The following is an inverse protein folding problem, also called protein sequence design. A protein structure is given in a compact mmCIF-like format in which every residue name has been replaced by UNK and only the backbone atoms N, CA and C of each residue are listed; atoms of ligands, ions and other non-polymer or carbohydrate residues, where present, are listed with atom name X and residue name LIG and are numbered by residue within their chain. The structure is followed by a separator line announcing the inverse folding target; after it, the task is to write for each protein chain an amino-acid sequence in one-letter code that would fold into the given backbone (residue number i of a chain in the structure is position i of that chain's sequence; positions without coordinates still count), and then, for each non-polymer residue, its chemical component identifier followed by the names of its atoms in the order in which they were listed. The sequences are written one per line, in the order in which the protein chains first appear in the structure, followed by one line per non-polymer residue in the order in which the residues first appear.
data_IF_925821083815
#
_entry.id   IF_925821083815
#
_cell.length_a   1.000
_cell.length_b   1.000
_cell.length_c   1.000
_cell.angle_alpha   90.00
_cell.angle_beta   90.00
_cell.angle_gamma   90.00
#
_symmetry.space_group_name_H-M   'P 1'
#
loop_
_entity.id
_entity.type
_entity.pdbx_description
1 polymer ?
#
# COMPACT_ATOMS: atom_id res chain seq x y z
N UNK A 1 -12.15 15.96 -20.92
CA UNK A 1 -12.21 16.77 -19.67
C UNK A 1 -10.11 16.62 -19.99
N UNK A 2 -9.53 18.16 -19.69
CA UNK A 2 -8.18 18.19 -19.82
C UNK A 2 -7.35 18.26 -18.11
N UNK A 3 -7.02 17.22 -17.63
CA UNK A 3 -6.98 16.96 -16.57
C UNK A 3 -4.88 16.62 -16.36
N UNK A 4 -4.88 17.71 -16.03
CA UNK A 4 -3.63 17.61 -15.08
C UNK A 4 -2.94 17.67 -13.78
N UNK A 5 -1.56 17.03 -14.05
CA UNK A 5 -1.06 17.12 -12.66
C UNK A 5 0.26 17.65 -12.21
N UNK A 6 0.19 18.77 -11.67
CA UNK A 6 1.58 19.47 -10.91
C UNK A 6 2.22 19.07 -10.16
N UNK A 7 3.45 18.43 -10.11
CA UNK A 7 3.95 17.92 -8.81
C UNK A 7 5.57 19.47 -9.12
N UNK A 8 5.39 19.95 -7.65
CA UNK A 8 7.06 20.68 -7.25
C UNK A 8 7.36 19.90 -6.05
N UNK A 9 8.44 19.22 -6.07
CA UNK A 9 9.47 18.70 -5.01
C UNK A 9 10.61 19.32 -4.90
N UNK A 10 10.99 20.44 -5.73
CA UNK A 10 12.44 20.91 -5.15
C UNK A 10 11.98 21.67 -3.83
N UNK A 11 12.43 20.70 -2.93
CA UNK A 11 12.23 21.30 -1.46
C UNK A 11 12.42 20.56 -0.26
N UNK A 12 11.50 20.73 0.20
CA UNK A 12 12.02 19.64 1.75
C UNK A 12 10.14 19.38 1.71
N UNK A 13 9.17 19.93 1.49
CA UNK A 13 7.63 19.13 1.13
C UNK A 13 7.61 18.71 -0.63
N UNK A 14 7.01 18.08 -0.73
CA UNK A 14 6.01 17.44 -2.27
C UNK A 14 4.55 17.89 -1.73
N UNK A 15 4.65 19.25 -2.79
CA UNK A 15 3.38 19.67 -3.23
C UNK A 15 2.65 19.20 -4.40
N UNK A 16 1.49 18.65 -4.61
CA UNK A 16 0.83 18.50 -6.02
C UNK A 16 -0.48 19.03 -6.29
N UNK A 17 -0.71 19.55 -7.49
CA UNK A 17 -1.47 20.54 -7.97
C UNK A 17 -2.42 19.63 -8.64
N UNK A 18 -3.28 19.32 -8.59
CA UNK A 18 -5.05 18.83 -9.46
C UNK A 18 -5.53 19.84 -10.03
N UNK A 19 -5.24 19.95 -11.58
CA UNK A 19 -5.72 20.93 -12.63
C UNK A 19 -6.47 20.79 -13.85
N UNK A 20 -7.83 21.13 -13.30
CA UNK A 20 -8.82 20.60 -13.90
C UNK A 20 -9.18 22.05 -14.99
N UNK A 21 -9.45 22.01 -16.71
CA UNK A 21 -9.95 22.83 -17.06
C UNK A 21 -8.76 24.05 -17.11
N UNK A 22 -7.88 24.31 -16.68
CA UNK A 22 -6.75 24.98 -16.65
C UNK A 22 -6.97 25.65 -15.25
N UNK A 23 -7.92 25.10 -14.22
CA UNK A 23 -8.33 25.66 -12.93
C UNK A 23 -7.39 24.81 -11.28
N UNK A 24 -7.14 25.35 -10.65
CA UNK A 24 -6.67 24.29 -9.66
C UNK A 24 -7.65 23.99 -9.11
N UNK A 25 -8.27 22.26 -9.06
CA UNK A 25 -9.14 21.73 -8.36
C UNK A 25 -8.78 21.13 -6.95
N UNK A 26 -7.38 20.49 -6.81
CA UNK A 26 -7.03 19.50 -5.46
C UNK A 26 -5.89 20.11 -5.37
N UNK A 27 -5.32 20.37 -4.25
CA UNK A 27 -4.28 20.50 -3.33
C UNK A 27 -3.52 19.54 -2.71
N UNK A 28 -2.91 18.79 -2.63
CA UNK A 28 -1.94 18.27 -1.43
C UNK A 28 -0.59 18.47 -1.33
N UNK A 29 -0.11 18.43 -0.27
CA UNK A 29 1.38 18.89 0.39
C UNK A 29 1.52 17.79 1.46
N UNK A 30 2.65 17.22 1.40
CA UNK A 30 3.48 16.25 2.42
C UNK A 30 5.13 16.68 2.30
N UNK A 31 5.39 16.88 3.88
CA UNK A 31 6.42 16.98 4.19
C UNK A 31 7.72 15.76 4.15
N UNK A 32 8.99 15.64 3.68
CA UNK A 32 9.58 14.81 3.61
C UNK A 32 9.90 14.66 4.79
N UNK A 33 10.43 15.16 5.85
CA UNK A 33 10.69 14.97 7.28
C UNK A 33 9.70 14.25 8.26
N UNK A 34 8.24 14.66 7.58
CA UNK A 34 7.56 13.64 8.54
C UNK A 34 6.71 12.23 7.87
N UNK A 35 7.79 12.03 6.62
CA UNK A 35 7.48 10.54 6.50
C UNK A 35 8.04 9.53 8.00
N UNK A 36 7.12 8.91 8.32
CA UNK A 36 7.24 7.74 9.13
C UNK A 36 7.37 6.91 8.65
N UNK A 37 7.78 5.59 9.04
CA UNK A 37 8.11 4.27 8.52
C UNK A 37 6.50 3.48 8.41
N UNK A 38 5.47 3.95 8.54
CA UNK A 38 4.10 3.32 8.72
C UNK A 38 3.97 3.14 7.45
N UNK A 39 3.75 2.09 6.36
CA UNK A 39 3.47 1.27 5.54
C UNK A 39 4.14 0.77 4.46
N UNK A 40 5.88 0.72 5.07
CA UNK A 40 6.90 0.47 4.75
C UNK A 40 7.24 -1.30 5.23
N UNK A 41 7.49 -2.15 4.39
CA UNK A 41 7.75 -3.50 4.25
C UNK A 41 9.41 -3.64 4.56
N UNK A 42 9.43 -4.30 5.57
CA UNK A 42 10.65 -5.14 6.12
C UNK A 42 10.74 -6.87 6.26
N UNK A 43 11.86 -7.29 5.67
CA UNK A 43 12.48 -8.59 5.97
C UNK A 43 13.28 -8.43 7.58
N UNK A 44 12.25 -8.48 8.63
CA UNK A 44 12.86 -8.45 9.86
C UNK A 44 12.99 -10.24 10.90
N UNK A 45 14.15 -9.57 11.98
CA UNK A 45 15.24 -10.57 12.47
C UNK A 45 14.61 -10.79 13.79
N UNK A 46 13.47 -11.85 14.20
CA UNK A 46 13.12 -11.73 15.12
C UNK A 46 14.92 -11.82 16.44
N UNK A 47 14.33 -11.08 17.36
CA UNK A 47 15.87 -10.80 18.35
C UNK A 47 15.63 -11.35 19.46
N UNK A 48 13.93 -10.89 20.68
CA UNK A 48 13.70 -11.69 22.03
C UNK A 48 12.58 -12.19 21.42
N UNK A 49 11.87 -12.86 22.34
CA UNK A 49 10.46 -13.32 22.55
C UNK A 49 9.79 -12.92 23.33
N UNK A 50 8.82 -12.58 23.97
CA UNK A 50 7.96 -11.95 25.25
C UNK A 50 6.88 -12.95 25.64
N UNK A 51 7.29 -14.05 25.78
CA UNK A 51 5.88 -15.17 26.53
C UNK A 51 4.92 -13.90 27.02
N UNK A 52 5.20 -13.38 28.22
CA UNK A 52 4.25 -12.91 29.22
C UNK A 52 3.68 -11.30 28.41
N UNK A 53 3.95 -10.72 27.34
CA UNK A 53 3.61 -10.02 26.07
C UNK A 53 3.17 -10.29 25.56
N UNK A 54 2.86 -12.13 24.82
CA UNK A 54 2.47 -12.57 24.10
C UNK A 54 2.83 -11.71 22.06
N UNK A 55 4.54 -11.43 22.40
CA UNK A 55 4.95 -10.77 21.34
C UNK A 55 6.44 -10.72 21.11
N UNK A 56 6.71 -10.57 20.45
CA UNK A 56 8.51 -10.56 19.82
C UNK A 56 9.20 -8.91 19.39
N UNK A 57 10.12 -8.92 19.54
CA UNK A 57 11.00 -7.94 19.03
C UNK A 57 11.67 -8.56 17.93
N UNK A 58 11.29 -7.67 16.92
CA UNK A 58 11.75 -7.69 15.70
C UNK A 58 12.92 -6.73 15.43
N UNK A 59 14.33 -6.93 14.89
CA UNK A 59 14.94 -6.47 14.06
C UNK A 59 14.61 -6.06 12.66
N UNK A 60 14.54 -4.93 12.38
CA UNK A 60 14.06 -4.12 11.10
C UNK A 60 15.48 -3.96 9.90
N UNK A 61 16.78 -4.09 10.81
CA UNK A 61 17.89 -3.41 10.26
C UNK A 61 18.24 -2.23 10.25
N UNK A 62 19.78 -1.95 10.09
CA UNK A 62 20.24 -0.63 10.72
C UNK A 62 19.99 0.20 10.38
N UNK A 63 18.88 0.40 9.84
CA UNK A 63 18.59 2.49 9.56
C UNK A 63 17.13 2.18 10.32
N UNK A 64 16.57 1.43 11.14
CA UNK A 64 15.67 1.52 12.35
C UNK A 64 16.44 1.47 13.46
N UNK A 65 16.49 2.46 14.42
CA UNK A 65 17.30 2.57 15.56
C UNK A 65 16.52 1.49 16.83
N UNK A 66 15.34 1.07 16.49
CA UNK A 66 14.64 0.44 17.65
C UNK A 66 13.88 -0.88 17.21
N UNK A 67 14.06 -1.83 17.65
CA UNK A 67 13.58 -3.17 17.73
C UNK A 67 11.84 -3.07 17.08
N UNK A 68 11.18 -2.87 16.40
CA UNK A 68 10.10 -3.85 16.11
C UNK A 68 8.96 -3.99 17.15
N UNK A 69 8.01 -4.22 17.48
CA UNK A 69 7.17 -4.90 18.41
C UNK A 69 6.02 -5.74 17.14
N UNK A 70 5.99 -7.52 17.37
CA UNK A 70 5.02 -8.17 16.70
C UNK A 70 4.48 -9.03 17.53
N UNK A 71 2.87 -8.84 17.56
CA UNK A 71 2.17 -9.80 18.61
C UNK A 71 1.91 -10.69 17.83
N UNK A 72 0.91 -11.90 18.82
CA UNK A 72 1.16 -13.10 18.55
C UNK A 72 0.24 -13.34 17.38
N UNK A 73 -1.48 -12.58 17.50
CA UNK A 73 -2.14 -12.16 16.72
C UNK A 73 -1.98 -11.35 15.03
N UNK A 74 -0.71 -10.99 15.37
CA UNK A 74 0.05 -10.50 14.04
C UNK A 74 0.95 -10.98 13.55
N UNK A 75 1.15 -12.53 13.94
CA UNK A 75 2.04 -13.32 13.52
C UNK A 75 1.70 -14.56 12.32
N UNK A 76 1.94 -14.08 10.96
CA UNK A 76 1.83 -14.40 9.47
C UNK A 76 3.33 -14.40 8.85
N UNK A 77 3.43 -15.90 7.92
CA UNK A 77 4.39 -15.53 7.46
C UNK A 77 5.62 -16.39 7.77
N UNK A 78 5.86 -16.99 9.10
CA UNK A 78 7.02 -17.13 9.73
C UNK A 78 7.14 -18.72 9.57
N UNK A 79 7.69 -19.19 8.51
CA UNK A 79 7.69 -20.75 8.41
C UNK A 79 7.08 -21.72 7.62
N UNK A 80 6.80 -22.51 7.32
CA UNK A 80 5.61 -23.44 6.85
C UNK A 80 4.31 -23.48 7.38
N UNK A 81 3.51 -22.38 7.66
CA UNK A 81 2.59 -21.70 7.88
C UNK A 81 0.86 -21.32 7.17
N UNK A 82 1.74 -21.44 5.79
CA UNK A 82 0.58 -21.80 4.89
C UNK A 82 -0.25 -22.63 4.96
N UNK A 83 0.56 -24.15 5.95
CA UNK A 83 -1.09 -24.99 6.41
C UNK A 83 -2.05 -24.86 7.19
N UNK A 84 -1.71 -23.50 7.98
CA UNK A 84 -2.84 -22.76 8.75
C UNK A 84 -3.75 -22.10 8.75
N UNK A 85 -3.87 -21.72 7.17
CA UNK A 85 -4.41 -21.02 6.05
C UNK A 85 -6.06 -22.23 5.75
N UNK A 86 -5.07 -23.19 5.15
CA UNK A 86 -5.82 -24.41 3.77
C UNK A 86 -6.74 -24.57 4.98
N UNK A 87 -6.11 -25.22 6.63
CA UNK A 87 -7.58 -26.16 7.53
C UNK A 87 -8.62 -25.63 7.93
N UNK A 88 -8.89 -23.88 7.13
CA UNK A 88 -10.13 -23.55 7.44
C UNK A 88 -11.16 -22.91 6.17
N UNK A 89 -10.21 -23.57 5.13
CA UNK A 89 -10.89 -23.31 3.82
C UNK A 89 -11.91 -25.06 3.11
N UNK A 90 -12.08 -25.87 4.07
CA UNK A 90 -12.77 -27.10 3.76
C UNK A 90 -14.43 -27.03 4.16
N UNK A 91 -14.98 -26.08 4.38
CA UNK A 91 -16.25 -25.80 5.02
C UNK A 91 -16.92 -24.83 3.27
N UNK A 92 -17.79 -25.68 2.66
CA UNK A 92 -18.45 -25.53 1.14
C UNK A 92 -19.55 -24.65 1.62
N UNK A 93 -19.65 -23.82 2.87
CA UNK A 93 -20.56 -23.00 2.94
C UNK A 93 -20.34 -21.72 3.56
N UNK A 94 -18.72 -21.24 3.23
CA UNK A 94 -18.45 -19.97 3.71
C UNK A 94 -19.25 -18.83 3.04
N UNK A 95 -19.59 -17.78 4.21
CA UNK A 95 -19.80 -16.65 3.57
C UNK A 95 -19.66 -15.75 2.73
N UNK A 96 -19.40 -15.15 1.53
CA UNK A 96 -18.68 -14.56 0.78
C UNK A 96 -18.92 -13.08 1.06
N UNK A 97 -19.57 -12.96 1.46
CA UNK A 97 -20.04 -11.53 2.02
C UNK A 97 -18.81 -11.17 2.74
N UNK A 98 -18.26 -9.45 2.85
CA UNK A 98 -17.39 -8.50 3.32
C UNK A 98 -17.21 -9.00 4.95
N UNK A 99 -18.37 -9.12 5.17
CA UNK A 99 -18.60 -9.92 6.74
C UNK A 99 -17.78 -11.12 6.94
N UNK A 100 -18.24 -12.48 5.87
CA UNK A 100 -16.96 -13.47 5.82
C UNK A 100 -15.61 -12.91 5.84
N UNK A 101 -15.15 -11.73 5.29
CA UNK A 101 -13.89 -11.61 4.64
C UNK A 101 -12.98 -11.01 6.27
N UNK A 102 -13.60 -9.66 6.48
CA UNK A 102 -12.90 -9.45 7.71
C UNK A 102 -13.55 -10.54 8.94
N UNK A 103 -14.22 -11.28 8.83
CA UNK A 103 -14.56 -12.07 9.74
C UNK A 103 -13.74 -13.27 9.58
N UNK A 104 -13.09 -13.78 8.80
CA UNK A 104 -12.04 -14.69 8.46
C UNK A 104 -10.37 -14.40 9.13
N UNK A 105 -10.45 -12.83 8.57
CA UNK A 105 -9.42 -12.50 9.41
C UNK A 105 -9.26 -12.27 10.77
N UNK A 106 -10.61 -11.94 11.23
CA UNK A 106 -10.79 -12.09 12.77
C UNK A 106 -10.59 -13.11 13.23
N UNK A 107 -10.97 -13.85 13.07
CA UNK A 107 -10.80 -15.13 13.32
C UNK A 107 -9.50 -15.93 13.45
N UNK A 108 -8.74 -16.17 11.94
CA UNK A 108 -7.56 -16.18 12.13
C UNK A 108 -6.69 -15.38 12.94
N UNK A 109 -6.60 -14.40 13.50
CA UNK A 109 -6.28 -13.34 14.39
C UNK A 109 -6.36 -13.77 15.45
N UNK A 110 -7.59 -14.25 15.88
CA UNK A 110 -8.30 -15.02 17.19
C UNK A 110 -7.72 -16.38 17.36
N UNK A 111 -7.65 -17.18 16.48
CA UNK A 111 -6.83 -18.48 16.54
C UNK A 111 -5.41 -18.24 16.66
N UNK A 112 -4.79 -17.52 16.41
CA UNK A 112 -3.33 -16.81 16.25
C UNK A 112 -3.27 -16.58 17.72
N UNK A 113 -3.85 -15.92 18.44
CA UNK A 113 -3.94 -14.66 19.58
C UNK A 113 -4.18 -15.92 20.89
N UNK A 114 -4.54 -17.20 20.45
CA UNK A 114 -4.98 -18.58 20.86
C UNK A 114 -4.09 -19.15 21.45
N UNK A 115 -2.99 -19.10 20.75
CA UNK A 115 -1.19 -19.93 20.45
C UNK A 115 -0.21 -18.91 21.46
N UNK A 116 0.56 -19.55 21.96
CA UNK A 116 1.93 -19.23 22.43
C UNK A 116 2.47 -18.53 21.33
N UNK A 117 3.18 -17.22 21.57
CA UNK A 117 4.27 -16.49 20.76
C UNK A 117 5.61 -17.07 20.68
N UNK A 118 6.00 -18.24 21.83
CA UNK A 118 7.03 -19.27 21.31
C UNK A 118 7.19 -20.12 20.63
N UNK A 119 5.85 -20.55 20.39
CA UNK A 119 5.38 -21.71 19.97
C UNK A 119 5.63 -21.28 18.21
N UNK A 120 5.33 -20.11 18.22
CA UNK A 120 5.40 -19.74 16.64
C UNK A 120 6.76 -18.97 16.04
N UNK A 121 7.44 -18.55 16.95
CA UNK A 121 8.72 -17.59 16.49
C UNK A 121 9.44 -18.10 17.68
N UNK A 122 11.17 -18.07 17.48
CA UNK A 122 12.29 -18.41 17.80
C UNK A 122 13.01 -17.03 17.68
N UNK A 123 14.07 -16.58 18.27
CA UNK A 123 15.29 -15.74 18.45
C UNK A 123 15.78 -16.43 16.71
N UNK A 124 16.09 -15.48 15.70
CA UNK A 124 16.88 -15.62 14.73
C UNK A 124 15.82 -15.81 13.59
N UNK A 125 14.95 -16.13 13.94
CA UNK A 125 13.84 -16.25 12.77
C UNK A 125 13.42 -15.01 12.02
N UNK A 126 13.18 -15.46 10.85
CA UNK A 126 13.51 -14.10 9.79
C UNK A 126 11.49 -13.80 9.88
N UNK A 127 11.06 -12.80 10.00
CA UNK A 127 9.80 -12.39 9.14
C UNK A 127 9.66 -11.36 8.39
N UNK A 128 8.86 -11.46 7.47
CA UNK A 128 8.20 -10.43 6.32
C UNK A 128 6.89 -9.46 7.30
N UNK A 129 7.31 -8.28 6.93
CA UNK A 129 6.26 -7.29 8.34
C UNK A 129 6.18 -5.89 8.14
N UNK A 130 5.43 -5.71 7.92
CA UNK A 130 4.57 -4.38 7.62
C UNK A 130 4.51 -2.85 8.84
N UNK A 131 4.92 -2.15 8.70
CA UNK A 131 4.87 -1.00 10.00
C UNK A 131 3.56 -0.60 9.66
N UNK A 132 2.59 -0.67 11.03
CA UNK A 132 1.18 0.30 10.95
C UNK A 132 1.10 1.27 12.30
N UNK A 133 2.18 1.16 12.95
CA UNK A 133 2.27 2.10 13.55
C UNK A 133 3.65 2.94 14.07
N UNK A 134 4.18 3.98 13.90
CA UNK A 134 5.66 4.28 14.09
C UNK A 134 5.69 4.62 15.41
N UNK A 135 7.45 4.57 15.53
CA UNK A 135 8.13 4.37 17.08
C UNK A 135 7.37 5.32 17.71
N UNK A 136 7.03 5.28 19.11
CA UNK A 136 6.57 6.61 20.26
C UNK A 136 7.49 6.87 21.47
N UNK A 137 8.32 7.65 21.52
CA UNK A 137 9.43 8.14 22.94
C UNK A 137 10.07 6.71 22.90
N UNK A 138 10.11 5.77 23.75
CA UNK A 138 10.73 4.89 23.81
C UNK A 138 10.60 3.73 23.53
N UNK A 139 9.27 3.21 22.96
CA UNK A 139 8.64 2.00 22.06
C UNK A 139 9.14 2.33 20.55
N UNK A 140 9.58 1.54 19.99
CA UNK A 140 9.84 1.02 19.04
C UNK A 140 8.26 0.72 17.49
N UNK A 141 8.62 0.62 16.68
CA UNK A 141 7.82 0.74 15.98
C UNK A 141 6.57 -0.64 16.29
N UNK A 142 5.13 -0.42 15.95
CA UNK A 142 4.19 -1.89 15.76
C UNK A 142 4.42 -2.31 14.09
N UNK A 143 4.41 -3.52 14.27
CA UNK A 143 4.27 -4.53 13.06
C UNK A 143 3.69 -5.43 12.37
N UNK A 144 2.65 -6.03 11.77
CA UNK A 144 2.00 -7.19 11.47
C UNK A 144 2.40 -7.72 10.45
N UNK A 145 2.57 -8.88 10.10
CA UNK A 145 2.39 -10.04 9.18
C UNK A 145 1.23 -10.15 8.22
N UNK A 146 0.35 -9.49 8.57
CA UNK A 146 -0.85 -9.29 7.46
C UNK A 146 -0.09 -7.83 6.62
N UNK A 147 0.44 -8.23 5.77
CA UNK A 147 0.96 -7.12 5.01
C UNK A 147 -0.34 -6.75 4.09
N UNK A 148 -0.47 -5.61 3.85
CA UNK A 148 -1.62 -4.57 2.68
C UNK A 148 -0.98 -3.93 1.80
N UNK A 149 -1.46 -3.42 0.34
CA UNK A 149 -1.00 -3.26 -0.53
C UNK A 149 -2.09 -2.09 -1.06
N UNK A 150 -2.38 -0.87 -0.55
CA UNK A 150 -3.40 -0.51 -1.20
C UNK A 150 -3.43 0.47 -2.42
N UNK A 151 -4.39 -0.02 -3.56
CA UNK A 151 -4.23 0.43 -4.92
C UNK A 151 -5.64 1.27 -4.56
N UNK A 152 -5.64 2.09 -5.93
CA UNK A 152 -7.25 3.22 -6.02
C UNK A 152 -8.28 2.76 -5.81
N UNK A 153 -8.29 1.37 -6.23
CA UNK A 153 -10.17 0.83 -6.44
C UNK A 153 -9.89 -0.58 -5.25
N UNK A 154 -8.99 -1.06 -4.78
CA UNK A 154 -8.82 -2.20 -3.97
C UNK A 154 -7.38 -2.05 -3.17
N UNK A 155 -7.57 -2.91 -2.29
CA UNK A 155 -5.93 -3.50 -1.10
C UNK A 155 -5.48 -4.88 -1.17
N UNK A 156 -4.59 -4.94 -2.09
CA UNK A 156 -4.17 -6.50 -1.93
C UNK A 156 -3.71 -6.65 -0.43
N UNK A 157 -4.05 -8.30 -0.42
CA UNK A 157 -3.34 -9.20 0.51
C UNK A 157 -2.41 -9.93 0.49
N UNK A 158 -1.56 -10.50 0.24
CA UNK A 158 -0.83 -11.74 -0.46
C UNK A 158 -1.02 -13.07 0.47
N UNK A 159 -1.21 -12.55 2.05
CA UNK A 159 -1.28 -14.37 2.35
C UNK A 159 -2.69 -14.27 3.26
N UNK A 160 -3.66 -13.94 2.69
CA UNK A 160 -5.30 -13.86 2.85
C UNK A 160 -6.00 -13.71 1.94
N UNK A 161 -5.91 -15.10 1.44
CA UNK A 161 -6.50 -16.13 0.33
C UNK A 161 -8.17 -15.34 -0.54
N UNK A 162 -8.64 -14.05 0.28
CA UNK A 162 -10.01 -13.38 0.33
C UNK A 162 -10.14 -12.49 -0.80
N UNK A 163 -11.70 -12.65 -1.25
CA UNK A 163 -11.72 -11.14 -2.09
C UNK A 163 -13.43 -10.74 -1.00
N UNK A 164 -12.68 -9.61 -0.42
CA UNK A 164 -14.14 -8.60 0.13
C UNK A 164 -14.62 -7.36 -0.99
N UNK A 165 -15.57 -6.85 -0.15
CA UNK A 165 -15.89 -5.76 -1.00
C UNK A 165 -16.49 -4.30 -0.11
N UNK A 166 -16.31 -3.32 -0.34
CA UNK A 166 -16.79 -2.38 0.68
C UNK A 166 -18.37 -1.92 1.30
N UNK A 167 -18.80 -2.24 2.59
CA UNK A 167 -19.71 -2.24 2.62
C UNK A 167 -20.67 -0.93 2.57
N UNK A 168 -19.42 0.37 1.82
CA UNK A 168 -20.42 1.35 1.65
C UNK A 168 -20.96 1.58 0.12
N UNK A 169 -20.60 0.44 -0.31
CA UNK A 169 -21.10 0.10 -2.03
C UNK A 169 -22.49 -0.55 -1.84
N UNK A 170 -23.66 0.47 -1.80
CA UNK A 170 -25.03 0.47 -1.66
C UNK A 170 -25.80 -0.98 -2.65
N UNK A 171 -25.09 -1.29 -3.32
CA UNK A 171 -26.13 -1.89 -3.92
C UNK A 171 -25.16 -3.18 -4.18
N UNK A 172 -26.03 -4.82 -4.04
CA UNK A 172 -25.65 -6.13 -3.69
C UNK A 172 -25.56 -7.17 -5.17
N UNK A 173 -25.97 -6.08 -6.44
CA UNK A 173 -25.69 -6.57 -7.75
C UNK A 173 -24.20 -6.43 -7.99
N UNK A 174 -23.57 -4.53 -7.42
CA UNK A 174 -22.37 -4.11 -7.59
C UNK A 174 -21.30 -4.66 -7.12
N UNK A 175 -21.92 -5.21 -5.52
CA UNK A 175 -20.98 -6.31 -4.59
C UNK A 175 -20.56 -7.13 -5.38
N UNK A 176 -21.74 -7.95 -6.00
CA UNK A 176 -21.37 -9.31 -6.09
C UNK A 176 -20.31 -8.90 -7.98
N UNK A 177 -21.36 -8.28 -8.81
CA UNK A 177 -20.20 -7.67 -10.19
C UNK A 177 -18.69 -7.54 -9.66
N UNK A 178 -18.45 -7.06 -8.87
CA UNK A 178 -16.67 -6.43 -8.44
C UNK A 178 -16.22 -7.44 -7.75
N UNK A 179 -17.01 -8.35 -6.99
CA UNK A 179 -15.95 -9.70 -6.69
C UNK A 179 -15.88 -10.74 -7.67
N UNK A 180 -16.81 -10.88 -8.70
CA UNK A 180 -16.84 -11.71 -9.59
C UNK A 180 -15.54 -11.44 -10.21
N UNK A 181 -15.27 -9.90 -10.92
CA UNK A 181 -14.70 -9.27 -11.36
C UNK A 181 -12.81 -9.92 -10.77
N UNK A 182 -13.25 -9.04 -9.53
CA UNK A 182 -11.63 -9.23 -8.81
C UNK A 182 -11.11 -10.99 -8.90
N UNK A 183 -12.23 -11.91 -8.87
CA UNK A 183 -11.74 -13.22 -8.30
C UNK A 183 -11.59 -13.65 -9.89
N UNK A 184 -11.98 -13.31 -11.08
CA UNK A 184 -11.66 -13.99 -11.93
C UNK A 184 -9.83 -13.31 -12.59
N UNK A 185 -9.48 -12.71 -12.24
CA UNK A 185 -7.98 -11.74 -12.02
C UNK A 185 -7.22 -11.53 -11.09
N UNK A 186 -7.20 -12.43 -10.10
CA UNK A 186 -6.70 -12.20 -8.72
C UNK A 186 -5.71 -13.44 -8.99
N UNK A 187 -4.21 -12.81 -8.36
CA UNK A 187 -3.30 -14.24 -8.42
C UNK A 187 -3.70 -15.34 -7.58
N UNK A 188 -3.40 -16.69 -7.37
CA UNK A 188 -4.32 -17.76 -6.65
C UNK A 188 -3.75 -17.91 -5.29
N UNK A 189 -4.44 -17.90 -4.00
CA UNK A 189 -3.83 -17.73 -3.09
C UNK A 189 -3.77 -16.43 -2.43
N UNK A 190 -4.35 -15.65 -3.19
CA UNK A 190 -4.24 -13.72 -2.89
C UNK A 190 -5.63 -12.96 -2.38
N UNK A 191 -5.79 -12.23 -1.86
CA UNK A 191 -6.73 -11.78 -1.55
C UNK A 191 -6.90 -10.36 -2.08
N UNK A 192 -8.05 -9.67 -1.57
CA UNK A 192 -8.38 -8.04 -2.33
C UNK A 192 -9.29 -7.77 -1.03
N UNK A 193 -9.37 -6.12 -1.33
CA UNK A 193 -10.74 -5.62 -0.78
C UNK A 193 -10.93 -4.43 -1.08
N UNK A 194 -12.08 -4.83 -2.33
CA UNK A 194 -12.62 -3.49 -2.95
C UNK A 194 -13.17 -2.33 -2.07
N UNK A 195 -12.54 -1.30 -2.88
CA UNK A 195 -12.46 0.02 -1.85
C UNK A 195 -14.02 0.89 -2.47
N UNK A 196 -14.47 1.89 -1.29
CA UNK A 196 -15.71 2.55 -1.89
C UNK A 196 -15.57 3.15 -3.41
N UNK A 197 -14.00 3.54 -3.41
CA UNK A 197 -13.84 4.10 -4.80
C UNK A 197 -14.36 3.28 -6.18
N UNK A 198 -14.34 2.03 -6.39
CA UNK A 198 -14.98 0.63 -6.98
C UNK A 198 -16.47 1.12 -7.65
N UNK A 199 -17.16 1.65 -6.43
CA UNK A 199 -18.53 1.74 -7.20
C UNK A 199 -19.02 2.08 -8.45
N UNK A 200 -18.15 2.83 -8.75
CA UNK A 200 -18.98 3.72 -10.46
C UNK A 200 -17.17 2.96 -11.82
N UNK A 201 -16.42 2.26 -11.09
CA UNK A 201 -15.29 1.65 -11.44
C UNK A 201 -15.67 1.31 -13.29
N UNK A 202 -15.40 1.35 -14.42
CA UNK A 202 -15.13 0.11 -15.22
C UNK A 202 -14.54 -0.65 -15.07
N UNK A 203 -14.98 -2.24 -15.59
CA UNK A 203 -14.40 -3.46 -15.15
C UNK A 203 -12.90 -3.40 -16.00
N UNK A 204 -12.37 -2.70 -16.82
CA UNK A 204 -10.74 -2.67 -17.37
C UNK A 204 -10.00 -2.06 -16.30
N UNK A 205 -10.80 -0.64 -15.66
CA UNK A 205 -10.23 -0.03 -14.38
C UNK A 205 -9.71 -0.80 -13.41
N UNK A 206 -10.60 -1.25 -12.79
CA UNK A 206 -10.74 -2.51 -11.86
C UNK A 206 -9.40 -3.63 -12.08
N UNK A 207 -9.58 -4.12 -13.37
CA UNK A 207 -8.55 -4.97 -13.61
C UNK A 207 -6.96 -4.36 -13.99
N UNK A 208 -7.31 -3.29 -14.51
CA UNK A 208 -5.56 -2.53 -14.09
C UNK A 208 -4.95 -2.86 -12.39
N UNK A 209 -5.90 -1.96 -11.90
CA UNK A 209 -5.52 -2.04 -10.23
C UNK A 209 -5.36 -3.32 -10.28
N UNK A 210 -5.80 -4.16 -9.68
CA UNK A 210 -5.77 -5.40 -9.73
C UNK A 210 -4.35 -6.02 -10.07
N UNK A 211 -4.36 -6.05 -11.44
CA UNK A 211 -2.81 -6.26 -12.03
C UNK A 211 -1.73 -5.56 -11.51
N UNK A 212 -1.62 -4.41 -11.08
CA UNK A 212 -1.01 -3.20 -10.87
C UNK A 212 -0.28 -3.82 -9.13
N UNK A 213 -1.39 -4.22 -8.49
CA UNK A 213 -1.06 -5.07 -6.98
C UNK A 213 -0.29 -5.91 -7.32
N UNK A 214 -0.72 -6.52 -8.06
CA UNK A 214 0.13 -8.23 -8.33
C UNK A 214 1.54 -8.02 -9.00
N UNK A 215 1.43 -7.27 -9.72
CA UNK A 215 3.03 -6.74 -10.07
C UNK A 215 3.82 -6.26 -8.76
N UNK A 216 3.41 -5.31 -8.24
CA UNK A 216 4.09 -4.63 -7.12
C UNK A 216 4.48 -6.07 -6.11
N UNK A 217 3.34 -6.26 -5.50
CA UNK A 217 4.05 -7.60 -4.86
C UNK A 217 4.93 -8.57 -5.50
N UNK A 218 4.87 -9.13 -6.88
CA UNK A 218 5.39 -9.99 -7.56
C UNK A 218 7.14 -9.04 -6.97
N UNK A 219 7.17 -8.06 -7.47
CA UNK A 219 8.78 -7.27 -7.01
C UNK A 219 8.83 -7.17 -5.55
N UNK A 220 8.18 -7.20 -4.76
CA UNK A 220 8.20 -7.00 -3.46
C UNK A 220 8.76 -8.66 -3.19
N UNK A 221 8.17 -9.68 -3.38
CA UNK A 221 8.40 -10.51 -2.94
C UNK A 221 9.89 -11.48 -3.77
N UNK A 222 10.26 -11.18 -5.08
CA UNK A 222 11.60 -11.69 -5.52
C UNK A 222 12.68 -10.77 -4.76
N UNK A 223 12.48 -8.85 -4.08
CA UNK A 223 13.20 -8.67 -3.28
C UNK A 223 13.63 -9.00 -2.09
N UNK A 224 12.51 -9.82 -1.31
CA UNK A 224 12.77 -10.28 0.02
C UNK A 224 13.64 -11.85 0.07
N UNK A 225 13.42 -12.30 -1.25
CA UNK A 225 13.90 -13.78 -1.73
C UNK A 225 15.41 -13.25 -1.40
N UNK A 226 15.85 -12.44 -2.51
CA UNK A 226 17.18 -11.98 -2.45
C UNK A 226 18.06 -11.44 -1.18
N UNK A 227 17.53 -11.02 0.07
CA UNK A 227 17.79 -10.44 0.85
C UNK A 227 18.27 -11.28 1.78
N UNK A 228 19.79 -11.26 1.95
CA UNK A 228 20.61 -12.32 3.50
C UNK A 228 20.41 -11.57 5.19
N UNK A 229 19.63 -10.53 5.26
CA UNK A 229 19.68 -10.13 6.29
C UNK A 229 18.46 -8.99 6.48
N UNK A 230 18.27 -8.39 7.82
CA UNK A 230 17.02 -7.67 8.01
C UNK A 230 17.76 -6.23 7.43
N UNK A 231 16.28 -5.92 6.98
CA UNK A 231 16.17 -4.75 6.05
C UNK A 231 14.76 -4.21 5.29
N UNK A 232 14.98 -2.99 4.83
CA UNK A 232 13.75 -2.38 4.24
C UNK A 232 13.18 -3.64 2.90
N UNK A 233 12.23 -3.63 2.61
CA UNK A 233 12.10 -4.56 1.39
C UNK A 233 11.13 -3.76 0.61
N UNK A 234 10.10 -3.04 1.19
CA UNK A 234 9.46 -2.02 0.26
C UNK A 234 8.69 -0.56 0.82
N UNK A 235 9.80 0.61 0.39
CA UNK A 235 9.34 1.65 0.99
C UNK A 235 7.76 2.19 0.18
N UNK A 236 6.74 2.77 0.92
CA UNK A 236 5.51 3.25 0.94
C UNK A 236 5.36 4.42 0.15
N UNK A 237 4.76 4.78 -0.69
CA UNK A 237 4.62 5.61 -1.59
C UNK A 237 4.64 6.93 -1.39
N UNK A 238 5.53 7.86 -2.00
CA UNK A 238 5.06 9.47 -1.22
C UNK A 238 4.13 10.07 -2.11
N UNK A 239 3.96 10.73 -2.03
CA UNK A 239 2.58 11.94 -2.05
C UNK A 239 2.32 12.01 -3.95
N UNK A 240 3.95 11.73 -4.43
CA UNK A 240 4.02 12.11 -5.98
C UNK A 240 3.62 10.72 -6.47
N UNK A 241 4.02 9.78 -6.26
CA UNK A 241 3.52 7.86 -6.23
C UNK A 241 2.62 7.87 -5.95
N UNK A 242 1.53 8.53 -5.19
CA UNK A 242 0.48 8.32 -4.56
C UNK A 242 -0.91 8.98 -5.48
N UNK A 243 -0.05 10.07 -5.70
CA UNK A 243 -1.54 10.99 -6.88
C UNK A 243 -0.95 10.00 -8.39
N UNK A 244 -0.25 9.54 -8.41
CA UNK A 244 -0.03 8.78 -10.22
C UNK A 244 -1.08 7.57 -9.63
N UNK A 245 -0.80 6.72 -8.60
CA UNK A 245 -1.46 5.41 -8.46
C UNK A 245 -3.07 5.58 -8.47
N UNK A 246 -3.28 7.04 -8.00
CA UNK A 246 -4.65 7.41 -7.12
C UNK A 246 -5.71 8.31 -8.63
N UNK A 247 -5.17 8.97 -9.17
CA UNK A 247 -5.54 10.20 -10.29
C UNK A 247 -5.22 9.86 -11.03
N UNK A 248 -4.18 9.32 -11.76
CA UNK A 248 -3.80 9.03 -13.50
C UNK A 248 -5.37 7.94 -13.55
N UNK A 249 -5.68 8.71 -14.89
CA UNK A 249 -6.93 8.14 -15.65
C UNK A 249 -5.92 8.99 -16.92
N UNK A 250 -7.61 7.80 -18.19
CA UNK A 250 -7.49 8.04 -19.34
C UNK A 250 -7.53 9.85 -19.58
N UNK A 251 -8.31 10.45 -18.87
CA UNK A 251 -8.34 11.83 -19.76
C UNK A 251 -7.15 12.89 -18.67
N UNK A 252 -6.04 11.93 -18.08
CA UNK A 252 -5.02 13.12 -17.41
C UNK A 252 -3.83 13.30 -18.55
N UNK A 253 -4.10 14.30 -18.90
CA UNK A 253 -3.12 14.77 -20.06
C UNK A 253 -1.54 14.59 -19.58
N UNK A 254 -1.22 15.01 -19.12
CA UNK A 254 0.33 14.57 -18.41
C UNK A 254 0.19 14.89 -16.63
N UNK A 255 1.69 14.25 -16.29
CA UNK A 255 2.46 14.78 -14.83
C UNK A 255 3.16 15.31 -15.32
N UNK A 256 3.39 16.74 -14.81
CA UNK A 256 4.49 17.75 -14.80
C UNK A 256 5.37 17.71 -13.29
N UNK A 257 6.61 17.49 -13.32
CA UNK A 257 7.56 17.47 -12.12
C UNK A 257 8.70 18.40 -12.50
N UNK A 258 9.00 19.09 -11.34
CA UNK A 258 9.90 19.93 -11.52
C UNK A 258 11.50 19.32 -10.91
N UNK A 259 11.50 18.64 -10.14
CA UNK A 259 12.49 17.78 -9.35
C UNK A 259 12.90 16.56 -10.39
N UNK A 260 14.29 16.64 -10.59
CA UNK A 260 14.95 15.53 -11.45
C UNK A 260 14.65 13.87 -10.79
N UNK A 261 15.35 13.98 -9.03
CA UNK A 261 14.86 12.41 -8.82
C UNK A 261 13.54 12.33 -8.18
N UNK A 262 12.98 12.90 -7.82
CA UNK A 262 11.17 12.63 -8.13
C UNK A 262 10.56 12.22 -9.63
N UNK A 263 10.88 12.81 -10.89
CA UNK A 263 10.61 12.80 -12.23
C UNK A 263 11.18 11.45 -12.78
N UNK A 264 12.44 11.29 -12.74
CA UNK A 264 12.83 9.68 -13.00
C UNK A 264 12.08 8.67 -11.62
N UNK A 265 11.77 9.13 -10.60
CA UNK A 265 11.27 8.05 -9.61
C UNK A 265 10.08 7.72 -10.47
N UNK A 266 9.13 8.69 -10.93
CA UNK A 266 8.01 8.77 -10.96
C UNK A 266 7.61 8.25 -12.22
N UNK A 267 8.92 8.37 -13.34
CA UNK A 267 8.87 7.32 -14.41
C UNK A 267 9.17 6.12 -14.39
N UNK A 268 9.40 5.75 -13.57
CA UNK A 268 10.12 4.42 -13.21
C UNK A 268 8.84 3.64 -12.67
N UNK A 269 8.58 4.13 -11.74
CA UNK A 269 7.27 3.20 -11.18
C UNK A 269 5.93 3.18 -11.88
N UNK A 270 5.40 4.17 -13.50
CA UNK A 270 4.66 4.27 -14.30
C UNK A 270 5.02 3.05 -15.38
N UNK A 271 6.43 3.23 -15.18
CA UNK A 271 6.65 2.06 -16.43
C UNK A 271 6.82 0.99 -15.80
N UNK A 272 6.91 0.39 -14.84
CA UNK A 272 6.93 -0.70 -14.28
C UNK A 272 5.27 -1.23 -14.30
N UNK A 273 4.46 -0.15 -13.52
CA UNK A 273 3.21 -0.94 -13.01
C UNK A 273 1.94 0.01 -13.65
N UNK A 274 2.25 0.88 -14.70
CA UNK A 274 1.24 1.52 -15.55
C UNK A 274 1.66 1.73 -17.14
N UNK A 275 2.30 1.30 -17.81
CA UNK A 275 2.97 1.48 -18.86
C UNK A 275 2.45 2.53 -19.92
N UNK A 276 1.04 2.27 -19.99
CA UNK A 276 0.31 2.78 -21.12
C UNK A 276 0.27 4.59 -20.43
N UNK A 277 0.71 4.89 -19.52
CA UNK A 277 0.52 6.50 -18.98
C UNK A 277 2.30 6.85 -18.59
N UNK A 278 3.22 6.29 -19.38
CA UNK A 278 4.58 6.72 -19.02
C UNK A 278 5.26 7.64 -20.16
N UNK A 279 4.40 7.64 -21.20
CA UNK A 279 5.11 9.17 -21.70
C UNK A 279 4.19 10.27 -21.18
N UNK A 280 3.34 10.94 -20.35
CA UNK A 280 2.75 11.28 -20.30
C UNK A 280 3.18 12.02 -19.01
N UNK A 281 3.82 11.49 -18.55
CA UNK A 281 5.38 11.66 -17.15
C UNK A 281 6.20 12.96 -17.48
N UNK A 282 6.29 14.06 -17.60
CA UNK A 282 7.12 15.22 -18.03
C UNK A 282 7.72 15.68 -17.00
N UNK A 283 8.79 15.91 -17.21
CA UNK A 283 10.07 17.11 -16.57
C UNK A 283 9.97 18.48 -16.90
N UNK A 284 9.72 19.40 -15.90
CA UNK A 284 9.77 20.09 -15.93
C UNK A 284 10.89 21.56 -15.72
N UNK A 285 11.78 21.63 -17.37
CA UNK A 285 12.84 22.36 -17.74
C UNK A 285 12.59 23.81 -17.42
N UNK A 286 11.49 24.60 -16.91
CA UNK A 286 11.13 25.98 -17.45
C UNK A 286 12.15 26.60 -15.94
N UNK A 287 12.48 28.04 -16.51
CA UNK A 287 13.57 28.76 -15.11
C UNK A 287 12.48 29.19 -13.99
N UNK A 288 11.01 29.71 -14.12
CA UNK A 288 10.05 29.39 -13.58
C UNK A 288 9.84 29.28 -12.54
N UNK A 289 9.67 29.30 -11.19
CA UNK A 289 8.40 27.57 -10.42
C UNK A 289 7.43 26.96 -10.66
N UNK A 290 7.63 26.16 -10.64
CA UNK A 290 6.63 25.18 -11.60
C UNK A 290 4.80 25.56 -11.43
N UNK A 291 4.67 26.00 -10.23
CA UNK A 291 3.24 26.72 -9.56
C UNK A 291 3.41 28.00 -10.16
N UNK A 292 4.38 28.84 -10.61
CA UNK A 292 3.91 30.17 -11.22
C UNK A 292 3.81 30.49 -12.41
N UNK A 293 4.16 29.21 -12.79
CA UNK A 293 4.10 29.19 -14.47
C UNK A 293 2.92 28.61 -14.66
N UNK A 294 2.52 27.63 -14.11
CA UNK A 294 0.82 27.43 -14.39
C UNK A 294 0.11 28.02 -13.77
N UNK A 295 0.27 29.34 -13.00
CA UNK A 295 -1.07 29.74 -12.26
C UNK A 295 -1.55 29.28 -10.76
N UNK A 296 -0.66 28.42 -10.50
CA UNK A 296 -1.22 27.85 -9.51
C UNK A 296 -1.19 28.63 -8.15
N UNK A 297 0.19 29.34 -7.83
CA UNK A 297 0.17 30.10 -6.85
C UNK A 297 -0.56 30.90 -6.10
N UNK A 298 -0.99 31.65 -7.02
CA UNK A 298 -2.11 32.98 -6.96
C UNK A 298 -3.11 32.04 -6.32
N UNK A 299 -3.67 31.16 -7.06
CA UNK A 299 -5.17 30.34 -6.73
C UNK A 299 -4.67 29.79 -5.18
N UNK A 300 -3.78 29.29 -5.27
CA UNK A 300 -3.54 28.63 -3.57
C UNK A 300 -3.30 29.76 -2.59
N UNK A 301 -2.87 31.22 -2.77
CA UNK A 301 -2.87 32.27 -1.76
C UNK A 301 -4.40 32.83 -1.26
N UNK A 302 -5.14 32.66 -2.55
CA UNK A 302 -6.53 33.33 -2.00
C UNK A 302 -7.26 31.91 -1.41
N UNK A 303 -7.08 30.80 -1.61
CA UNK A 303 -7.71 29.81 -0.80
C UNK A 303 -7.56 29.49 0.49
N UNK A 304 -6.16 30.27 0.87
CA UNK A 304 -5.67 29.67 2.29
C UNK A 304 -5.56 31.79 2.98
N UNK A 305 -6.17 32.55 2.50
CA UNK A 305 -6.80 33.95 3.19
C UNK A 305 -8.14 34.01 3.75
#
# INVERSE_FOLDING_TARGET
MNNMLVVNAEGPEIRVAVVEEGALAEFFVERKRDRGLVGNIYRGKVSRVLPGMQAAFVDLGPKVERAAFLYVADVLGAGDQSKLIDDADTDDGADESPEGAASRIARSRKQLANRKIEDLLKPGNTVLCQVVKDPIGQKGARVTGYLSLPGRYSVFMPHVAQVGVSRRIGSDKERRRLRDLVNEVRPKGSGFIVRTAAEDAGDQELRDDVDFLARLWSEIDKRQELMSGAGLVYADLDLSLRVVRDLMREDTSEVVIDDDDQWDRVRKFTEAFLPRFTERIKKYEGRRPIFDHYHIEPALRQAVA
#
